data_IF_545724324922
#
_entry.id   IF_545724324922
#
_cell.length_a   1.000
_cell.length_b   1.000
_cell.length_c   1.000
_cell.angle_alpha   90.00
_cell.angle_beta   90.00
_cell.angle_gamma   90.00
#
_symmetry.space_group_name_H-M   'P 1'
#
loop_
_entity.id
_entity.type
_entity.pdbx_description
1 polymer ?
#
# COMPACT_ATOMS: atom_id res chain seq x y z
N UNK A 1 30.69 2.98 -19.02
CA UNK A 1 30.20 2.36 -18.27
C UNK A 1 29.45 1.10 -18.42
N UNK A 2 29.74 -0.08 -17.77
CA UNK A 2 29.03 -1.33 -18.03
C UNK A 2 27.06 -1.65 -17.17
N UNK A 3 26.70 -1.60 -18.69
CA UNK A 3 25.42 -2.18 -17.42
C UNK A 3 24.76 -2.78 -16.36
N UNK A 4 24.69 -2.05 -15.37
CA UNK A 4 24.47 -2.58 -13.81
C UNK A 4 24.06 -4.08 -14.15
N UNK A 5 24.36 -5.11 -13.22
CA UNK A 5 23.38 -6.30 -13.47
C UNK A 5 22.12 -6.16 -12.38
N UNK A 6 21.22 -6.33 -13.11
CA UNK A 6 20.03 -6.01 -11.87
C UNK A 6 19.51 -7.71 -11.53
N UNK A 7 19.17 -8.50 -10.26
CA UNK A 7 18.92 -9.18 -9.58
C UNK A 7 17.58 -8.88 -8.97
N UNK A 8 16.37 -9.39 -9.05
CA UNK A 8 15.00 -9.31 -8.28
C UNK A 8 14.93 -10.52 -7.47
N UNK A 9 14.86 -10.05 -5.84
CA UNK A 9 14.69 -11.26 -4.80
C UNK A 9 13.26 -10.74 -4.67
N UNK A 10 12.66 -12.38 -3.91
CA UNK A 10 10.85 -11.80 -3.65
C UNK A 10 10.89 -12.78 -1.97
N UNK A 11 10.66 -12.58 -0.96
CA UNK A 11 9.85 -13.34 -0.21
C UNK A 11 8.82 -13.98 -0.40
N UNK A 12 7.88 -14.65 0.92
CA UNK A 12 7.11 -15.56 0.71
C UNK A 12 5.75 -14.37 0.52
N UNK A 13 5.88 -13.26 1.08
CA UNK A 13 4.53 -12.75 1.20
C UNK A 13 3.49 -12.38 -0.51
N UNK A 14 4.50 -12.13 -1.18
CA UNK A 14 3.41 -11.43 -2.47
C UNK A 14 3.96 -12.27 -3.48
N UNK A 15 4.05 -13.45 -4.31
CA UNK A 15 4.80 -14.13 -5.29
C UNK A 15 4.20 -13.51 -5.94
N UNK A 16 2.80 -13.15 -6.48
CA UNK A 16 2.22 -12.88 -7.82
C UNK A 16 2.53 -11.39 -8.37
N UNK A 17 2.98 -10.72 -6.91
CA UNK A 17 3.00 -9.25 -7.68
C UNK A 17 4.50 -9.40 -8.04
N UNK A 18 5.56 -9.86 -7.49
CA UNK A 18 6.65 -10.40 -7.97
C UNK A 18 7.05 -11.15 -9.20
N UNK A 19 6.01 -12.08 -9.95
CA UNK A 19 6.18 -12.59 -11.08
C UNK A 19 5.41 -11.34 -12.31
N UNK A 20 4.82 -10.76 -11.63
CA UNK A 20 3.93 -9.40 -12.60
C UNK A 20 5.11 -8.91 -12.65
N UNK A 21 5.59 -8.38 -11.60
CA UNK A 21 6.70 -7.33 -12.02
C UNK A 21 7.81 -7.66 -12.66
N UNK A 22 8.50 -8.87 -12.80
CA UNK A 22 9.32 -9.65 -13.17
C UNK A 22 8.92 -9.96 -14.87
N UNK A 23 8.18 -10.26 -15.33
CA UNK A 23 7.39 -10.35 -16.68
C UNK A 23 7.06 -8.53 -17.23
N UNK A 24 6.93 -8.09 -16.42
CA UNK A 24 7.52 -6.48 -17.12
C UNK A 24 8.44 -6.18 -17.28
N UNK A 25 9.29 -6.25 -16.49
CA UNK A 25 10.96 -6.25 -16.80
C UNK A 25 11.69 -7.39 -17.52
N UNK A 26 11.08 -8.17 -18.57
CA UNK A 26 11.87 -8.89 -19.26
C UNK A 26 13.16 -9.65 -18.30
N UNK A 27 12.82 -9.78 -16.57
CA UNK A 27 13.86 -10.45 -16.18
C UNK A 27 13.02 -11.70 -14.96
N UNK A 28 13.82 -12.83 -15.04
CA UNK A 28 13.51 -13.68 -14.04
C UNK A 28 13.34 -13.22 -12.70
N UNK A 29 12.88 -13.93 -11.66
CA UNK A 29 13.26 -13.54 -10.03
C UNK A 29 14.30 -14.80 -10.02
N UNK A 30 15.48 -14.03 -9.08
CA UNK A 30 16.46 -14.80 -9.08
C UNK A 30 16.60 -15.48 -8.14
N UNK A 31 17.09 -16.65 -7.94
CA UNK A 31 16.55 -17.93 -6.92
C UNK A 31 17.28 -17.76 -5.48
N UNK A 32 16.49 -17.88 -4.60
CA UNK A 32 16.40 -17.74 -3.64
C UNK A 32 15.89 -19.33 -2.43
N UNK A 33 16.21 -20.06 -1.89
CA UNK A 33 15.07 -20.89 -0.64
C UNK A 33 15.05 -19.61 0.45
N UNK A 34 13.94 -20.00 0.45
CA UNK A 34 13.11 -18.94 1.43
C UNK A 34 12.11 -20.28 2.46
N UNK A 35 12.09 -20.76 3.57
CA UNK A 35 11.85 -21.41 4.30
C UNK A 35 12.01 -21.34 5.47
N UNK A 36 11.72 -22.76 6.52
CA UNK A 36 11.27 -23.07 7.43
C UNK A 36 12.52 -24.00 8.28
N UNK A 37 13.50 -23.87 9.50
CA UNK A 37 14.12 -25.00 10.08
C UNK A 37 12.76 -25.57 10.51
N UNK A 38 13.39 -26.62 11.50
CA UNK A 38 11.52 -27.84 12.23
C UNK A 38 10.84 -27.24 13.30
N UNK A 39 12.16 -26.09 13.59
CA UNK A 39 11.56 -25.05 14.98
C UNK A 39 10.58 -24.05 15.00
N UNK A 40 10.70 -24.20 12.99
CA UNK A 40 9.84 -22.73 12.64
C UNK A 40 10.52 -21.34 12.66
N UNK A 41 11.65 -21.33 12.60
CA UNK A 41 12.92 -20.14 12.83
C UNK A 41 12.56 -20.09 11.02
N UNK A 42 13.06 -19.06 10.47
CA UNK A 42 13.18 -18.67 8.99
C UNK A 42 14.45 -18.91 8.38
N UNK A 43 15.01 -19.84 7.21
CA UNK A 43 15.91 -20.30 6.48
C UNK A 43 15.86 -19.42 5.25
N UNK A 44 16.88 -18.83 5.25
CA UNK A 44 16.95 -17.97 3.41
C UNK A 44 18.42 -18.61 3.03
N UNK A 45 18.68 -18.44 1.99
CA UNK A 45 19.68 -18.74 1.08
C UNK A 45 19.64 -18.30 -0.13
N UNK A 46 20.42 -17.69 -0.50
CA UNK A 46 20.54 -17.01 -1.72
C UNK A 46 21.69 -18.17 -2.82
N UNK A 47 20.87 -18.12 -4.02
CA UNK A 47 21.70 -19.17 -4.91
C UNK A 47 22.17 -18.43 -6.34
N UNK A 48 23.14 -18.69 -6.66
CA UNK A 48 23.98 -18.00 -7.58
C UNK A 48 24.89 -16.66 -7.07
N UNK A 49 25.16 -16.13 -7.60
CA UNK A 49 26.59 -14.78 -7.50
C UNK A 49 25.86 -13.53 -7.82
N UNK A 50 25.70 -12.77 -7.11
CA UNK A 50 25.02 -11.32 -6.98
C UNK A 50 26.34 -10.04 -6.58
N UNK A 51 27.58 -10.67 -6.40
CA UNK A 51 28.95 -9.72 -6.37
C UNK A 51 28.88 -8.81 -7.17
N UNK A 52 28.74 -7.54 -6.66
CA UNK A 52 28.69 -6.22 -7.24
C UNK A 52 27.46 -6.09 -8.02
N UNK A 53 26.15 -6.91 -8.08
CA UNK A 53 25.07 -6.56 -8.86
C UNK A 53 23.84 -5.55 -7.84
N UNK A 54 22.95 -5.52 -8.62
CA UNK A 54 22.01 -3.92 -8.13
C UNK A 54 21.21 -4.79 -7.58
N UNK A 55 20.80 -5.26 -6.81
CA UNK A 55 19.72 -5.95 -5.83
C UNK A 55 18.78 -5.47 -5.52
N UNK A 56 17.71 -6.24 -5.61
CA UNK A 56 16.21 -5.29 -5.23
C UNK A 56 15.53 -6.28 -4.50
N UNK A 57 14.54 -6.49 -3.62
CA UNK A 57 14.09 -7.37 -2.42
C UNK A 57 12.73 -7.10 -2.69
N UNK A 58 11.64 -7.64 -3.06
CA UNK A 58 10.17 -7.23 -3.07
C UNK A 58 9.32 -8.35 -2.28
N UNK A 59 9.25 -7.41 -1.37
CA UNK A 59 8.81 -7.89 -0.09
C UNK A 59 7.64 -7.29 0.32
N UNK A 60 5.91 -7.33 0.70
CA UNK A 60 5.46 -6.60 1.41
C UNK A 60 5.27 -7.32 3.05
N UNK A 61 5.60 -6.18 4.08
CA UNK A 61 5.17 -6.54 5.18
C UNK A 61 4.11 -6.41 5.74
N UNK A 62 3.10 -7.22 5.31
CA UNK A 62 1.35 -7.60 5.58
C UNK A 62 1.77 -8.75 6.75
N UNK A 63 0.55 -8.85 6.89
CA UNK A 63 0.13 -10.58 7.65
C UNK A 63 0.81 -11.52 7.29
N UNK A 64 1.28 -12.51 7.71
CA UNK A 64 1.80 -12.51 8.88
C UNK A 64 2.75 -11.64 8.62
N UNK A 65 2.92 -10.53 9.38
CA UNK A 65 3.65 -9.42 9.66
C UNK A 65 5.09 -9.50 10.04
N UNK A 66 5.55 -10.01 11.25
CA UNK A 66 6.60 -10.28 12.08
C UNK A 66 7.30 -11.81 11.13
N UNK A 67 7.03 -12.52 10.33
CA UNK A 67 7.05 -13.47 9.24
C UNK A 67 7.96 -12.79 8.36
N UNK A 68 6.78 -12.18 7.33
CA UNK A 68 7.65 -11.30 6.53
C UNK A 68 8.11 -10.48 6.79
N UNK A 69 8.48 -9.59 7.68
CA UNK A 69 9.45 -8.50 8.23
C UNK A 69 10.49 -9.10 8.61
N UNK A 70 10.94 -10.30 9.06
CA UNK A 70 12.23 -11.41 9.20
C UNK A 70 12.29 -11.83 7.74
N UNK A 71 11.44 -12.36 6.92
CA UNK A 71 12.39 -12.75 5.49
C UNK A 71 12.95 -11.63 5.16
N UNK A 72 12.33 -10.40 4.83
CA UNK A 72 12.88 -9.57 4.23
C UNK A 72 14.60 -9.45 5.22
N UNK A 73 14.68 -9.43 5.96
CA UNK A 73 15.87 -8.97 7.12
C UNK A 73 16.94 -10.32 6.29
N UNK A 74 16.69 -11.18 6.52
CA UNK A 74 17.59 -12.19 6.12
C UNK A 74 18.10 -12.22 4.90
N UNK A 75 16.93 -11.92 3.93
CA UNK A 75 17.43 -11.77 2.54
C UNK A 75 18.26 -10.62 2.56
N UNK A 76 18.21 -9.23 3.01
CA UNK A 76 19.12 -8.18 2.74
C UNK A 76 20.30 -8.78 3.10
N UNK A 77 20.60 -9.48 5.08
CA UNK A 77 21.94 -9.70 5.16
C UNK A 77 21.95 -10.60 4.57
N UNK A 78 22.03 -11.71 3.64
CA UNK A 78 22.13 -12.42 2.78
C UNK A 78 22.99 -12.02 1.65
N UNK A 79 22.32 -11.04 0.82
CA UNK A 79 22.55 -10.07 -0.39
C UNK A 79 23.97 -9.49 0.29
N UNK A 80 23.70 -8.70 1.27
CA UNK A 80 25.07 -7.88 1.81
C UNK A 80 26.18 -9.05 2.29
N UNK A 81 26.32 -9.86 2.93
CA UNK A 81 27.37 -11.22 3.25
C UNK A 81 27.80 -11.24 1.91
N UNK A 82 26.84 -11.69 0.85
CA UNK A 82 27.24 -12.01 -1.09
C UNK A 82 27.94 -11.19 -1.52
N UNK A 83 28.65 -9.67 -1.54
CA UNK A 83 28.57 -8.77 -1.88
C UNK A 83 27.89 -7.80 -2.72
N UNK A 84 26.18 -8.03 -2.77
CA UNK A 84 25.67 -7.11 -3.56
C UNK A 84 26.11 -5.69 -3.52
N UNK A 85 26.43 -4.86 -5.04
CA UNK A 85 26.78 -3.70 -4.76
C UNK A 85 25.76 -2.70 -3.68
N UNK A 86 24.27 -2.96 -4.15
CA UNK A 86 23.57 -2.04 -3.63
C UNK A 86 22.08 -3.02 -3.50
N UNK A 87 21.54 -2.69 -1.66
CA UNK A 87 20.03 -3.76 -1.89
C UNK A 87 19.32 -2.43 -1.71
N UNK A 88 18.54 -2.31 -2.76
CA UNK A 88 17.00 -2.04 -2.83
C UNK A 88 15.76 -2.93 -2.33
N UNK A 89 15.34 -2.15 -0.83
CA UNK A 89 14.05 -3.07 -0.46
C UNK A 89 12.66 -2.14 -1.13
N UNK A 90 11.89 -3.08 -2.07
CA UNK A 90 10.84 -2.59 -2.21
C UNK A 90 9.95 -3.20 -1.30
N UNK A 91 9.08 -1.98 -0.65
CA UNK A 91 8.08 -2.87 0.35
C UNK A 91 6.37 -2.42 -0.19
N UNK A 92 5.66 -2.93 -1.16
CA UNK A 92 4.42 -2.23 -1.04
C UNK A 92 3.81 -1.75 0.03
N UNK A 93 3.49 -2.84 0.78
CA UNK A 93 2.97 -2.52 1.97
C UNK A 93 3.81 -2.18 3.24
N UNK A 94 4.11 -1.42 4.01
CA UNK A 94 4.97 -0.78 4.76
C UNK A 94 4.10 -1.43 6.31
N UNK A 95 4.61 -2.40 6.66
CA UNK A 95 3.85 -3.01 7.82
C UNK A 95 4.26 -2.06 9.44
N UNK A 96 3.24 -2.26 10.46
CA UNK A 96 3.88 -1.02 11.59
C UNK A 96 3.52 0.61 11.49
N UNK A 97 3.57 0.82 10.42
CA UNK A 97 3.12 1.85 10.29
C UNK A 97 2.44 3.07 10.76
N UNK A 98 1.25 2.49 11.13
CA UNK A 98 -0.34 3.46 12.35
C UNK A 98 0.36 3.49 12.94
N UNK A 99 1.53 3.08 14.18
CA UNK A 99 2.02 4.03 15.11
C UNK A 99 3.47 4.71 14.34
N UNK A 100 3.07 5.60 14.13
CA UNK A 100 4.21 6.71 13.61
C UNK A 100 4.39 8.08 14.34
N UNK A 101 3.67 8.08 15.56
CA UNK A 101 4.18 9.07 16.68
C UNK A 101 3.67 8.94 17.96
N UNK A 102 4.29 9.24 19.02
CA UNK A 102 3.59 9.12 20.44
C UNK A 102 2.52 9.92 20.52
N UNK A 103 0.93 8.79 21.11
CA UNK A 103 0.01 10.07 21.58
C UNK A 103 0.61 10.73 23.13
N UNK A 104 -0.06 11.54 23.67
CA UNK A 104 0.56 12.61 24.61
C UNK A 104 0.42 11.36 25.60
N UNK A 105 -0.73 10.83 26.18
CA UNK A 105 -1.61 10.33 26.99
C UNK A 105 -0.82 8.86 27.00
N UNK A 106 -0.16 8.32 25.99
CA UNK A 106 0.15 6.86 26.18
C UNK A 106 1.57 6.56 26.17
N UNK A 107 2.23 5.85 26.89
CA UNK A 107 3.41 4.98 26.54
C UNK A 107 4.03 3.87 25.36
N UNK A 108 3.64 4.22 24.87
CA UNK A 108 3.66 3.17 23.39
C UNK A 108 4.79 3.45 22.35
N UNK A 109 5.65 2.69 21.48
CA UNK A 109 6.59 2.86 20.78
C UNK A 109 6.09 3.83 19.58
N UNK A 110 7.59 3.80 18.80
CA UNK A 110 6.98 4.24 17.56
C UNK A 110 7.23 3.16 16.58
N UNK A 111 6.32 2.37 16.13
CA UNK A 111 7.42 1.08 15.64
C UNK A 111 6.95 0.89 14.18
N UNK A 112 6.74 2.45 13.29
CA UNK A 112 7.49 2.88 12.30
C UNK A 112 9.01 2.98 12.39
N UNK A 113 9.50 3.85 13.43
CA UNK A 113 10.88 3.86 13.50
C UNK A 113 11.38 2.68 13.81
N UNK A 114 10.94 2.16 14.61
CA UNK A 114 11.93 0.73 14.87
C UNK A 114 12.39 -0.54 13.99
N UNK A 115 10.95 0.14 13.08
CA UNK A 115 11.22 -0.93 11.79
C UNK A 115 12.50 0.07 10.27
N UNK A 116 12.35 1.01 10.26
CA UNK A 116 13.28 1.97 9.62
C UNK A 116 14.37 1.45 10.34
N UNK A 117 14.72 1.34 11.36
CA UNK A 117 16.26 1.41 12.30
C UNK A 117 16.66 -0.28 12.10
N UNK A 118 15.45 -1.06 12.06
CA UNK A 118 15.87 -2.57 11.53
C UNK A 118 16.19 -2.70 9.79
N UNK A 119 15.60 -2.27 9.28
CA UNK A 119 16.13 -1.89 7.80
C UNK A 119 17.76 -1.93 7.57
N UNK A 120 17.86 0.12 8.15
CA UNK A 120 19.66 0.10 8.38
C UNK A 120 20.18 -0.95 8.39
N UNK A 121 19.97 -1.38 9.74
CA UNK A 121 21.21 -2.63 10.60
C UNK A 121 21.40 -3.66 9.70
N UNK A 122 20.47 -3.99 8.61
CA UNK A 122 20.71 -5.08 8.00
C UNK A 122 21.58 -4.60 6.89
N UNK A 123 21.53 -3.33 6.43
CA UNK A 123 22.26 -2.89 5.26
C UNK A 123 21.72 -2.62 4.20
N UNK A 124 20.61 -2.60 4.19
CA UNK A 124 19.43 -2.11 2.86
C UNK A 124 19.97 -0.77 2.83
N UNK A 125 20.55 -0.09 1.37
CA UNK A 125 20.62 0.72 1.18
C UNK A 125 19.65 2.05 0.65
N UNK A 126 18.45 1.65 0.27
CA UNK A 126 17.57 2.48 -0.29
C UNK A 126 16.26 1.60 0.16
N UNK A 127 15.10 2.42 0.10
CA UNK A 127 13.43 1.35 0.47
C UNK A 127 12.97 2.19 -0.70
N UNK A 128 11.88 1.54 -1.45
CA UNK A 128 10.74 1.89 -1.95
C UNK A 128 9.28 1.40 -1.03
N UNK A 129 8.65 2.33 -0.76
CA UNK A 129 7.25 1.62 -0.61
C UNK A 129 6.07 2.44 -1.52
N UNK A 130 5.32 2.12 -0.92
CA UNK A 130 3.98 2.75 -2.04
C UNK A 130 2.93 3.49 -1.08
N UNK A 131 2.35 4.62 -0.98
CA UNK A 131 1.56 5.14 -0.03
C UNK A 131 1.66 5.01 1.31
N UNK A 132 2.62 5.27 1.95
CA UNK A 132 2.72 4.93 3.36
C UNK A 132 2.14 5.91 4.51
N UNK A 133 1.19 5.02 5.29
CA UNK A 133 0.13 5.70 5.99
C UNK A 133 0.56 7.14 7.07
N UNK A 134 1.84 7.59 7.02
CA UNK A 134 2.41 9.60 7.27
C UNK A 134 3.23 9.25 6.41
N UNK A 135 3.66 10.18 5.44
CA UNK A 135 4.67 11.15 4.67
C UNK A 135 5.95 11.37 5.96
N UNK A 136 5.72 11.71 6.89
CA UNK A 136 6.47 11.49 7.89
C UNK A 136 7.31 10.58 8.29
N UNK A 137 6.68 8.94 7.83
CA UNK A 137 7.59 7.62 8.10
C UNK A 137 9.18 7.48 6.94
N UNK A 138 8.81 8.86 5.88
CA UNK A 138 9.78 9.20 5.31
C UNK A 138 11.20 9.50 6.09
N UNK A 139 11.15 10.92 6.84
CA UNK A 139 11.87 10.84 7.91
C UNK A 139 12.77 10.30 8.86
N UNK A 140 11.87 8.71 9.32
CA UNK A 140 12.36 8.16 9.72
C UNK A 140 13.82 6.76 9.18
N UNK A 141 14.06 7.17 7.95
CA UNK A 141 14.73 6.08 7.28
C UNK A 141 16.24 7.32 7.58
N UNK A 142 17.14 6.17 8.22
CA UNK A 142 18.61 6.76 7.79
C UNK A 142 19.07 6.80 6.66
N UNK A 143 18.58 6.14 5.48
CA UNK A 143 18.53 5.60 4.03
C UNK A 143 18.00 6.44 3.35
N UNK A 144 17.96 6.74 1.90
CA UNK A 144 16.95 6.88 1.12
C UNK A 144 15.99 6.09 1.29
N UNK A 145 14.68 6.97 1.10
CA UNK A 145 13.20 6.51 0.82
C UNK A 145 12.66 7.16 -0.01
N UNK A 146 11.87 6.14 -0.80
CA UNK A 146 11.06 6.72 -1.89
C UNK A 146 9.44 6.15 -1.57
N UNK A 147 8.51 7.31 -1.20
CA UNK A 147 7.53 7.11 -1.32
C UNK A 147 6.62 6.74 -2.30
N UNK A 148 6.09 6.10 -3.06
CA UNK A 148 5.98 6.62 -4.64
C UNK A 148 3.87 6.47 -4.14
N UNK A 149 2.90 6.87 -5.22
CA UNK A 149 1.70 6.96 -4.93
C UNK A 149 0.72 6.14 -6.09
N UNK A 150 0.07 5.36 -5.60
CA UNK A 150 -0.79 4.77 -6.51
C UNK A 150 -2.23 5.91 -7.02
N UNK A 151 -1.78 6.94 -6.62
CA UNK A 151 -2.89 8.05 -6.84
C UNK A 151 -3.00 7.96 -8.62
N UNK A 152 -2.18 7.92 -9.11
CA UNK A 152 -2.31 7.67 -10.87
C UNK A 152 -2.95 6.82 -11.35
N UNK A 153 -2.54 5.35 -10.71
CA UNK A 153 -3.28 4.24 -11.25
C UNK A 153 -4.62 4.08 -10.62
N UNK A 154 -5.48 4.57 -9.56
CA UNK A 154 -6.89 5.22 -9.40
C UNK A 154 -7.35 5.71 -9.74
N UNK A 155 -6.74 6.90 -10.35
CA UNK A 155 -7.69 8.03 -11.51
C UNK A 155 -7.52 7.93 -12.57
N UNK A 156 -6.49 6.85 -13.62
CA UNK A 156 -6.70 6.22 -14.50
C UNK A 156 -7.96 5.40 -14.82
N UNK A 157 -7.83 4.07 -13.55
CA UNK A 157 -9.14 3.63 -13.35
C UNK A 157 -10.53 3.90 -13.41
N UNK A 158 -10.28 4.94 -12.49
CA UNK A 158 -11.78 5.93 -12.25
C UNK A 158 -12.21 6.42 -12.98
N UNK A 159 -11.38 7.56 -14.38
CA UNK A 159 -11.95 8.10 -15.60
C UNK A 159 -12.45 6.71 -16.54
N UNK A 160 -11.51 5.42 -16.55
CA UNK A 160 -12.03 4.89 -17.69
C UNK A 160 -13.61 4.03 -16.81
N UNK A 161 -13.88 4.22 -15.53
CA UNK A 161 -15.00 3.10 -15.22
C UNK A 161 -16.21 4.14 -14.77
N UNK A 162 -15.88 5.14 -14.55
CA UNK A 162 -16.90 6.58 -14.93
C UNK A 162 -17.16 7.30 -15.55
N UNK A 163 -17.15 7.20 -17.69
CA UNK A 163 -17.13 8.09 -18.68
C UNK A 163 -17.86 9.24 -18.52
N UNK A 164 -19.02 9.51 -17.76
CA UNK A 164 -19.41 10.34 -17.60
C UNK A 164 -19.43 11.32 -16.60
N UNK A 165 -18.35 11.21 -16.03
CA UNK A 165 -17.76 12.57 -14.79
C UNK A 165 -18.72 13.05 -14.03
N UNK A 166 -19.78 12.16 -13.26
CA UNK A 166 -21.04 12.65 -12.67
C UNK A 166 -20.05 11.95 -11.46
N UNK A 167 -18.86 12.53 -10.96
CA UNK A 167 -18.44 11.75 -9.82
C UNK A 167 -18.28 13.34 -8.36
N UNK A 168 -18.30 12.64 -7.53
CA UNK A 168 -17.71 13.27 -6.40
C UNK A 168 -16.54 12.80 -5.29
N UNK A 169 -15.32 13.21 -5.10
CA UNK A 169 -14.60 12.64 -4.26
C UNK A 169 -14.90 12.84 -2.37
N UNK A 170 -15.02 11.87 -2.20
CA UNK A 170 -15.53 12.00 -0.69
C UNK A 170 -14.47 11.82 0.49
N UNK A 171 -13.89 12.59 1.19
CA UNK A 171 -12.41 12.33 2.20
C UNK A 171 -13.93 11.47 3.34
N UNK A 172 -13.48 10.25 3.49
CA UNK A 172 -13.74 9.09 4.48
C UNK A 172 -13.81 10.16 6.44
N UNK A 173 -12.89 11.06 6.67
CA UNK A 173 -12.69 11.47 7.42
C UNK A 173 -12.29 13.56 7.02
N UNK A 174 -11.62 14.00 8.29
CA UNK A 174 -10.93 15.37 8.49
C UNK A 174 -9.38 14.63 8.11
N UNK A 175 -8.71 14.15 8.23
CA UNK A 175 -7.30 13.14 8.30
C UNK A 175 -7.60 13.06 6.95
N UNK A 176 -8.44 12.44 6.01
CA UNK A 176 -7.78 12.21 4.76
C UNK A 176 -8.25 13.66 3.61
N UNK A 177 -8.60 14.77 3.93
CA UNK A 177 -9.24 15.84 3.13
C UNK A 177 -7.56 15.96 2.47
N UNK A 178 -6.65 15.82 2.61
CA UNK A 178 -5.44 16.32 1.73
C UNK A 178 -5.41 15.10 0.29
N UNK A 179 -5.32 14.00 0.90
CA UNK A 179 -5.47 13.23 -0.28
C UNK A 179 -6.81 13.08 -0.66
N UNK A 180 -7.75 12.68 -0.34
CA UNK A 180 -9.01 13.54 -1.44
C UNK A 180 -8.94 13.98 -2.13
N UNK A 181 -8.19 15.73 -1.90
CA UNK A 181 -8.18 16.49 -2.64
C UNK A 181 -6.93 16.67 -3.75
N UNK A 182 -6.06 15.99 -3.17
CA UNK A 182 -4.80 15.76 -4.32
C UNK A 182 -5.52 14.67 -5.52
N UNK A 183 -6.63 13.38 -5.45
CA UNK A 183 -7.59 12.73 -5.86
C UNK A 183 -8.00 13.60 -7.32
N UNK A 184 -9.07 14.28 -6.43
CA UNK A 184 -10.15 15.45 -6.93
C UNK A 184 -9.13 16.55 -8.17
N UNK A 185 -8.33 17.12 -7.55
CA UNK A 185 -7.53 17.87 -8.75
C UNK A 185 -7.25 17.26 -10.00
N UNK A 186 -6.52 15.77 -9.66
CA UNK A 186 -6.57 14.70 -11.08
C UNK A 186 -7.38 14.21 -11.89
N UNK A 187 -9.11 14.00 -11.44
CA UNK A 187 -9.96 13.77 -11.72
C UNK A 187 -10.92 14.89 -12.91
N UNK A 188 -10.11 15.94 -13.27
CA UNK A 188 -10.35 17.48 -13.48
C UNK A 188 -11.01 18.25 -12.42
N UNK A 189 -10.52 18.93 -11.67
CA UNK A 189 -11.23 19.21 -10.52
C UNK A 189 -12.60 18.90 -10.14
N UNK A 190 -13.21 17.37 -10.10
CA UNK A 190 -14.01 16.79 -9.22
C UNK A 190 -14.14 17.41 -8.09
N UNK A 191 -15.68 17.73 -7.70
CA UNK A 191 -16.18 18.30 -6.61
C UNK A 191 -15.09 17.24 -5.15
N UNK A 192 -15.72 18.30 -3.88
CA UNK A 192 -15.02 17.36 -2.89
C UNK A 192 -16.29 17.69 -1.92
N UNK A 193 -16.83 16.30 -1.10
CA UNK A 193 -17.42 16.05 0.26
C UNK A 193 -16.13 15.86 1.15
N UNK A 194 -17.02 15.64 2.79
CA UNK A 194 -16.11 15.28 3.61
C UNK A 194 -17.65 14.45 4.44
N UNK A 195 -17.00 13.48 5.41
CA UNK A 195 -17.69 13.23 6.17
C UNK A 195 -16.80 13.72 7.00
N UNK A 196 -17.53 14.51 8.15
CA UNK A 196 -17.16 15.35 10.06
C UNK A 196 -18.12 13.99 10.48
N UNK A 197 -17.30 13.36 11.02
CA UNK A 197 -17.80 12.95 12.31
C UNK A 197 -17.79 13.00 13.87
N UNK A 198 -19.13 13.39 13.97
CA UNK A 198 -18.97 13.50 15.86
C UNK A 198 -19.15 12.91 16.85
N UNK A 199 -18.84 12.37 17.81
CA UNK A 199 -19.23 11.56 18.97
C UNK A 199 -19.89 12.90 20.02
N UNK A 200 -21.16 12.76 20.09
CA UNK A 200 -22.10 14.01 20.88
C UNK A 200 -21.63 13.55 22.60
N UNK A 201 -21.20 12.28 22.50
CA UNK A 201 -21.32 11.40 24.05
C UNK A 201 -20.28 10.10 24.09
N UNK A 202 -20.22 9.23 24.93
CA UNK A 202 -19.43 8.15 25.02
C UNK A 202 -20.89 7.10 25.01
N UNK A 203 -21.11 6.17 24.55
CA UNK A 203 -22.11 5.13 23.57
C UNK A 203 -23.31 5.88 22.97
N UNK A 204 -22.96 6.81 22.72
CA UNK A 204 -24.25 7.39 21.20
C UNK A 204 -23.65 7.07 20.08
N UNK A 205 -24.65 6.04 18.82
CA UNK A 205 -24.44 6.57 17.76
C UNK A 205 -23.23 7.38 17.21
N UNK A 206 -22.08 7.26 16.59
CA UNK A 206 -21.98 7.93 15.38
C UNK A 206 -22.27 9.09 14.46
N UNK A 207 -22.85 9.87 14.40
CA UNK A 207 -23.73 11.18 14.05
C UNK A 207 -22.20 11.46 12.77
N UNK A 208 -22.68 10.91 11.01
CA UNK A 208 -22.27 11.39 10.17
C UNK A 208 -22.59 12.59 9.28
N UNK A 209 -21.88 13.74 9.66
CA UNK A 209 -22.63 15.20 8.94
C UNK A 209 -21.73 15.41 7.94
N UNK A 210 -22.02 15.21 6.76
CA UNK A 210 -21.83 15.32 5.03
C UNK A 210 -21.74 16.41 4.63
N UNK A 211 -20.40 17.04 4.18
CA UNK A 211 -20.26 18.23 3.54
C UNK A 211 -20.33 18.23 2.34
N UNK A 212 -21.00 18.87 1.81
CA UNK A 212 -20.82 19.06 0.05
C UNK A 212 -21.81 18.20 -0.31
N UNK A 213 -22.55 18.62 -1.99
CA UNK A 213 -23.22 18.13 -2.51
C UNK A 213 -22.87 16.68 -3.37
N UNK A 214 -23.51 15.15 -2.77
CA UNK A 214 -23.27 13.98 -3.17
C UNK A 214 -24.54 13.51 -3.96
N UNK A 215 -25.63 14.31 -3.91
CA UNK A 215 -27.22 13.57 -4.38
C UNK A 215 -26.85 13.36 -5.75
N UNK A 216 -27.53 12.25 -6.55
CA UNK A 216 -27.28 11.35 -7.68
C UNK A 216 -26.06 11.44 -8.21
N UNK A 217 -24.99 11.46 -7.65
CA UNK A 217 -23.29 11.37 -8.19
C UNK A 217 -22.57 9.94 -7.60
N UNK A 218 -21.83 9.92 -8.05
CA UNK A 218 -20.46 8.74 -7.96
C UNK A 218 -19.88 9.21 -6.59
N UNK A 219 -19.80 9.06 -5.44
CA UNK A 219 -18.81 9.02 -4.82
C UNK A 219 -17.67 8.06 -4.60
N UNK A 220 -16.02 8.79 -5.00
CA UNK A 220 -15.61 7.87 -4.76
C UNK A 220 -14.36 8.17 -3.65
N UNK A 221 -14.67 7.18 -2.85
CA UNK A 221 -13.89 7.74 -1.25
C UNK A 221 -12.47 7.06 -1.51
N UNK A 222 -11.66 7.81 -1.21
CA UNK A 222 -9.98 7.03 -1.15
C UNK A 222 -9.44 7.03 0.28
N UNK A 223 -8.47 6.04 0.32
CA UNK A 223 -8.07 5.95 2.00
C UNK A 223 -6.95 5.41 1.24
N UNK A 224 -5.75 4.95 2.04
CA UNK A 224 -4.33 4.38 2.03
C UNK A 224 -4.82 2.55 2.60
N UNK A 225 -5.58 2.62 4.15
CA UNK A 225 -5.63 1.26 4.37
C UNK A 225 -7.38 0.98 5.06
N UNK A 226 -7.56 -0.28 3.87
CA UNK A 226 -8.88 -0.89 4.74
C UNK A 226 -8.42 -2.11 5.44
N UNK A 227 -8.88 -1.59 6.81
CA UNK A 227 -8.48 -2.63 7.78
C UNK A 227 -9.83 -3.64 8.18
N UNK A 228 -10.78 -3.34 9.11
CA UNK A 228 -11.72 -4.33 9.34
C UNK A 228 -12.95 -3.72 8.80
N UNK A 229 -12.96 -2.62 7.75
CA UNK A 229 -14.17 -2.15 6.98
C UNK A 229 -15.16 -1.37 7.82
N UNK A 230 -15.38 -1.40 9.08
CA UNK A 230 -15.92 -0.77 9.81
C UNK A 230 -16.45 0.75 9.13
N UNK A 231 -15.74 1.82 9.75
CA UNK A 231 -16.00 2.94 9.32
C UNK A 231 -16.13 2.86 7.91
N UNK A 232 -15.82 2.74 6.83
CA UNK A 232 -15.83 2.48 5.56
C UNK A 232 -17.46 2.16 5.40
N UNK A 233 -17.72 1.02 5.67
CA UNK A 233 -19.17 0.47 5.60
C UNK A 233 -20.56 1.57 6.32
N UNK A 234 -19.78 2.09 7.23
CA UNK A 234 -21.02 3.23 7.86
C UNK A 234 -20.71 4.63 6.86
N UNK A 235 -19.64 4.69 6.77
CA UNK A 235 -19.10 5.95 5.56
C UNK A 235 -20.53 5.58 4.64
N UNK A 236 -20.12 4.63 3.85
CA UNK A 236 -20.85 4.22 2.51
C UNK A 236 -22.71 4.09 2.79
N UNK A 237 -23.19 4.25 4.08
CA UNK A 237 -24.43 3.86 4.60
C UNK A 237 -24.89 5.83 4.80
N UNK A 238 -24.15 5.91 4.97
CA UNK A 238 -24.49 7.79 5.30
C UNK A 238 -24.40 8.56 4.07
N UNK A 239 -23.58 7.92 2.88
CA UNK A 239 -23.90 8.64 1.18
C UNK A 239 -24.82 7.67 0.84
N UNK A 240 -25.28 6.85 0.93
CA UNK A 240 -26.57 6.35 -0.08
C UNK A 240 -27.72 7.13 0.70
N UNK A 241 -27.82 6.99 2.20
CA UNK A 241 -29.04 7.17 2.72
C UNK A 241 -28.94 9.46 2.49
N UNK A 242 -27.81 9.53 1.90
CA UNK A 242 -28.22 11.07 1.77
C UNK A 242 -28.07 11.11 -0.17
N UNK A 243 -28.34 10.01 -0.73
CA UNK A 243 -28.88 9.94 -2.23
C UNK A 243 -27.92 10.00 -3.29
N UNK A 244 -26.66 9.64 -2.68
CA UNK A 244 -25.66 9.24 -3.23
C UNK A 244 -26.20 8.00 -4.57
N UNK A 245 -25.67 8.24 -5.67
CA UNK A 245 -26.24 7.38 -6.51
C UNK A 245 -25.48 6.03 -6.73
N UNK A 246 -23.85 5.94 -6.26
CA UNK A 246 -22.90 4.97 -6.20
C UNK A 246 -21.69 5.38 -5.19
N UNK A 247 -21.79 4.31 -4.54
CA UNK A 247 -20.29 4.29 -3.22
C UNK A 247 -19.37 3.33 -3.97
N UNK A 248 -18.08 3.78 -4.27
CA UNK A 248 -16.95 3.18 -5.03
C UNK A 248 -15.81 3.75 -4.36
N UNK A 249 -15.37 2.65 -3.67
CA UNK A 249 -13.95 3.08 -2.45
C UNK A 249 -13.01 2.46 -2.99
N UNK A 250 -11.72 3.19 -3.27
CA UNK A 250 -10.29 3.31 -3.74
C UNK A 250 -9.46 3.41 -2.85
N UNK A 251 -8.87 2.05 -2.20
CA UNK A 251 -7.92 1.73 -1.35
C UNK A 251 -6.79 1.12 -1.46
N UNK A 252 -5.48 2.09 -1.31
CA UNK A 252 -4.07 1.56 -1.62
C UNK A 252 -3.89 0.24 -1.48
N UNK A 253 -3.77 -0.38 0.53
CA UNK A 253 -3.65 -1.25 0.98
C UNK A 253 -4.70 -2.57 1.76
N UNK A 254 -4.96 -3.48 1.07
CA UNK A 254 -6.04 -4.04 1.55
C UNK A 254 -5.72 -4.80 2.67
N UNK A 255 -5.37 -4.67 4.18
CA UNK A 255 -5.61 -5.73 4.93
C UNK A 255 -6.56 -6.31 5.07
N UNK A 256 -8.25 -5.84 5.19
CA UNK A 256 -9.01 -6.64 5.43
C UNK A 256 -9.38 -7.81 6.41
N UNK A 257 -8.80 -7.63 7.63
CA UNK A 257 -8.73 -8.38 8.47
C UNK A 257 -10.38 -8.54 9.56
N UNK A 258 -10.06 -9.55 10.10
CA UNK A 258 -11.58 -10.10 11.43
C UNK A 258 -12.52 -9.96 10.43
N UNK A 259 -13.63 -9.19 10.82
CA UNK A 259 -14.97 -9.23 9.99
C UNK A 259 -15.53 -9.06 8.57
N UNK A 260 -13.83 -8.44 7.95
CA UNK A 260 -13.65 -7.05 7.30
C UNK A 260 -14.69 -7.79 6.09
N UNK A 261 -14.42 -8.77 5.21
CA UNK A 261 -15.62 -9.33 4.04
C UNK A 261 -17.13 -9.56 4.31
N UNK A 262 -16.86 -9.70 5.84
CA UNK A 262 -18.54 -10.34 5.75
C UNK A 262 -19.52 -8.96 6.07
N UNK A 263 -18.16 -7.96 6.82
CA UNK A 263 -19.01 -6.55 6.54
C UNK A 263 -19.32 -5.89 4.90
N UNK A 264 -18.26 -6.03 4.33
CA UNK A 264 -18.06 -5.23 2.68
C UNK A 264 -19.70 -6.17 2.10
N UNK A 265 -20.06 -7.31 2.28
CA UNK A 265 -20.90 -7.86 2.06
C UNK A 265 -22.23 -7.33 2.03
N UNK A 266 -22.06 -7.30 3.13
CA UNK A 266 -23.42 -6.45 4.17
C UNK A 266 -23.86 -5.25 4.14
N UNK A 267 -22.90 -4.46 3.35
CA UNK A 267 -22.71 -3.10 3.16
C UNK A 267 -23.64 -2.15 1.96
N UNK A 268 -23.07 -1.30 1.86
CA UNK A 268 -24.02 -0.47 0.90
C UNK A 268 -22.71 0.20 -0.11
N UNK A 269 -21.44 -0.34 0.11
CA UNK A 269 -20.40 -0.03 -0.96
C UNK A 269 -21.00 -0.84 -2.12
N UNK A 270 -21.05 -0.44 -3.16
CA UNK A 270 -21.26 -0.66 -4.70
C UNK A 270 -19.53 -1.56 -5.02
N UNK A 271 -18.93 -1.04 -5.06
CA UNK A 271 -17.36 -1.60 -4.82
C UNK A 271 -16.32 -0.96 -4.29
N UNK A 272 -15.03 -1.66 -4.09
CA UNK A 272 -14.57 -1.71 -2.92
C UNK A 272 -12.88 -1.98 -4.58
N UNK A 273 -12.31 -0.97 -4.81
CA UNK A 273 -11.21 -1.36 -5.69
C UNK A 273 -9.68 -1.43 -5.07
N UNK A 274 -9.20 -2.04 -4.59
CA UNK A 274 -7.81 -2.36 -3.51
C UNK A 274 -6.47 -2.19 -5.00
N UNK A 275 -5.00 -2.07 -4.70
CA UNK A 275 -3.93 -2.60 -4.99
C UNK A 275 -3.81 -4.11 -4.68
N UNK A 276 -2.84 -4.52 -5.19
CA UNK A 276 -2.30 -5.94 -4.96
C UNK A 276 -0.77 -5.51 -4.18
N UNK A 277 -0.73 -4.73 -3.59
CA UNK A 277 0.27 -4.48 -2.23
C UNK A 277 0.21 -5.58 -1.28
N UNK A 278 -1.07 -5.89 -0.74
CA UNK A 278 -0.81 -6.87 0.10
C UNK A 278 -2.28 -7.93 -0.79
N UNK A 279 -1.71 -9.28 -0.73
CA UNK A 279 -2.56 -10.14 -1.22
C UNK A 279 -3.42 -10.76 -0.80
N UNK A 280 -4.79 -10.91 -1.71
CA UNK A 280 -6.28 -11.21 -1.26
C UNK A 280 -5.84 -12.07 -0.50
N UNK A 281 -6.80 -12.55 0.73
CA UNK A 281 -7.40 -14.30 1.09
C UNK A 281 -8.02 -14.48 0.38
N UNK A 282 -8.44 -16.16 0.89
CA UNK A 282 -9.83 -16.84 -0.17
C UNK A 282 -10.98 -16.46 -0.26
N UNK A 283 -11.38 -15.81 0.85
CA UNK A 283 -12.40 -15.11 1.13
C UNK A 283 -12.25 -13.71 0.53
N UNK A 284 -11.88 -12.72 0.50
CA UNK A 284 -11.10 -11.65 -0.59
C UNK A 284 -11.65 -12.05 -1.72
N UNK A 285 -10.78 -13.19 -2.36
CA UNK A 285 -10.84 -13.29 -3.85
C UNK A 285 -12.61 -13.52 -4.28
N UNK A 286 -13.32 -14.36 -3.63
CA UNK A 286 -14.95 -14.42 -3.68
C UNK A 286 -15.56 -13.08 -3.62
N UNK A 287 -15.05 -12.38 -2.87
CA UNK A 287 -15.96 -11.09 -2.39
C UNK A 287 -16.17 -10.46 -3.89
N UNK A 288 -17.40 -10.62 -4.65
CA UNK A 288 -17.62 -9.82 -5.68
C UNK A 288 -17.68 -8.54 -5.52
N UNK A 289 -17.81 -7.42 -4.57
CA UNK A 289 -17.44 -6.49 -4.90
C UNK A 289 -16.20 -5.56 -4.36
N UNK A 290 -14.92 -6.60 -4.58
CA UNK A 290 -13.92 -6.59 -4.69
C UNK A 290 -13.45 -6.62 -5.55
N UNK A 291 -12.73 -5.46 -6.63
CA UNK A 291 -11.84 -5.67 -7.66
C UNK A 291 -10.38 -4.87 -7.36
N UNK A 292 -9.77 -5.43 -7.67
CA UNK A 292 -7.91 -5.20 -8.15
C UNK A 292 -7.27 -4.81 -9.15
N UNK A 293 -6.51 -3.88 -8.58
CA UNK A 293 -6.02 -3.01 -9.79
C UNK A 293 -4.12 -3.15 -9.45
N UNK A 294 -3.48 -3.89 -10.81
CA UNK A 294 -2.00 -4.05 -10.28
C UNK A 294 -0.98 -2.98 -9.82
N UNK A 295 -0.56 -3.11 -9.07
CA UNK A 295 0.76 -2.19 -8.78
C UNK A 295 2.48 -2.13 -9.68
N UNK A 296 1.97 -3.74 -10.55
CA UNK A 296 3.10 -3.94 -11.18
C UNK A 296 4.24 -3.36 -11.91
N UNK A 297 3.12 -2.76 -12.72
CA UNK A 297 3.60 -1.43 -13.73
C UNK A 297 4.39 -0.61 -12.91
N UNK A 298 3.96 0.46 -12.27
CA UNK A 298 4.31 1.50 -11.41
C UNK A 298 5.73 0.60 -10.56
N UNK A 299 5.61 -0.18 -9.91
CA UNK A 299 6.83 -0.92 -9.38
C UNK A 299 7.80 -1.38 -10.53
N UNK A 300 7.79 -1.58 -11.66
CA UNK A 300 8.49 -2.44 -12.43
C UNK A 300 9.15 -0.93 -13.09
N UNK A 301 8.46 -0.22 -13.42
CA UNK A 301 9.32 1.63 -14.07
C UNK A 301 10.00 2.08 -12.98
N UNK A 302 9.65 1.79 -11.62
CA UNK A 302 10.57 2.32 -10.32
C UNK A 302 12.02 1.68 -10.11
N UNK A 303 11.72 0.50 -10.70
CA UNK A 303 12.72 -0.56 -10.84
C UNK A 303 13.84 -0.20 -11.97
N UNK A 304 13.28 0.06 -12.70
CA UNK A 304 13.70 0.33 -13.87
C UNK A 304 14.63 1.57 -13.96
N UNK A 305 14.24 3.23 -12.90
CA UNK A 305 14.33 4.15 -13.28
C UNK A 305 15.24 4.03 -11.97
N UNK A 306 15.60 3.33 -11.10
CA UNK A 306 16.35 3.26 -9.25
C UNK A 306 17.72 2.93 -10.11
N UNK A 307 17.28 1.40 -11.06
CA UNK A 307 18.80 1.12 -11.89
C UNK A 307 19.54 1.95 -13.07
N UNK A 308 18.88 2.86 -13.15
CA UNK A 308 19.40 3.76 -14.63
C UNK A 308 19.92 4.77 -13.74
N UNK A 309 19.55 5.27 -12.40
CA UNK A 309 19.66 6.64 -11.71
C UNK A 309 18.43 7.76 -12.16
N UNK A 310 18.01 7.25 -12.55
CA UNK A 310 16.98 8.22 -13.24
C UNK A 310 15.72 8.71 -12.22
N UNK A 311 14.94 9.82 -12.29
CA UNK A 311 14.16 10.61 -11.47
C UNK A 311 12.93 9.24 -11.24
N UNK A 312 12.60 9.46 -10.08
CA UNK A 312 11.38 8.77 -9.33
C UNK A 312 9.79 10.02 -9.59
N UNK A 313 10.22 10.96 -8.93
CA UNK A 313 9.47 11.90 -9.46
C UNK A 313 8.67 12.27 -9.88
N UNK A 314 9.15 12.30 -11.74
CA UNK A 314 8.43 12.41 -12.97
C UNK A 314 7.21 11.47 -13.18
N UNK A 315 7.10 10.26 -12.40
CA UNK A 315 5.93 9.17 -12.76
C UNK A 315 4.78 10.17 -12.30
N UNK A 316 4.52 11.08 -10.96
CA UNK A 316 3.57 11.35 -10.74
C UNK A 316 3.24 12.87 -10.90
N UNK A 317 4.12 13.54 -11.70
CA UNK A 317 3.53 15.03 -11.84
C UNK A 317 2.41 15.21 -13.86
#
# INVERSE_FOLDING_TARGET
MSKQVIDIFTGTANPDLASEVSGILGKKISEADVGYFSDGEIKVQIKGNVRGHDTFILQSTCAPSNKNLMELMFLADALKRSSAARITAIVPYYGYARQDRRVRSARVPISAKVVADMFYSVGIDRVLTVDLHSETIQGFFDMPADNVYATKLMVDDIKKTNPDNNIVVVSPDVGGVVRSRALAKQLNDADLAIIDKRRDAANQSEVMNIIGDIEGKVCIVPDDIIDTAGTLCNAAKALKDQGAAAVKAYITHPVLSGPAIDRLNNSEIDELVVTNSIPLSHEGKKCSKIRVISLAATIAECIKRLSNEESLSEMFI
#
